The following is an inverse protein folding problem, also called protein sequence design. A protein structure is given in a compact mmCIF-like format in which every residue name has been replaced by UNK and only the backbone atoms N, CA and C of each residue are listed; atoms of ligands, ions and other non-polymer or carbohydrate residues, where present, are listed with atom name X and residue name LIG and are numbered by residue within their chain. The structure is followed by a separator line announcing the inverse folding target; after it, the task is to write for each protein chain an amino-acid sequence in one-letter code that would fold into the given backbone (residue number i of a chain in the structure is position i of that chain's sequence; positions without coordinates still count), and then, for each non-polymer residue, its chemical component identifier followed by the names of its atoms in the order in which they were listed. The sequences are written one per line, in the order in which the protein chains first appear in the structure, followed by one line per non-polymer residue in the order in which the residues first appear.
data_IF_361811057323
#
_entry.id   IF_361811057323
#
_cell.length_a   1.000
_cell.length_b   1.000
_cell.length_c   1.000
_cell.angle_alpha   90.00
_cell.angle_beta   90.00
_cell.angle_gamma   90.00
#
_symmetry.space_group_name_H-M   'P 1'
#
loop_
_entity.id
_entity.type
_entity.pdbx_description
1 polymer ?
#
# COMPACT_ATOMS: atom_id res chain seq x y z
N UNK A 1 9.85 21.82 -46.14
CA UNK A 1 10.65 21.25 -45.35
C UNK A 1 10.06 20.58 -44.15
N UNK A 2 9.42 19.50 -43.87
CA UNK A 2 8.98 19.35 -42.56
C UNK A 2 9.21 19.17 -41.32
N UNK A 3 8.74 19.94 -40.33
CA UNK A 3 8.51 19.44 -38.87
C UNK A 3 7.67 18.41 -38.54
N UNK A 4 8.45 16.87 -38.57
CA UNK A 4 7.47 16.20 -37.48
C UNK A 4 8.28 15.91 -36.45
N UNK A 5 7.21 16.18 -35.64
CA UNK A 5 7.54 16.12 -33.83
C UNK A 5 7.52 14.15 -33.87
N UNK A 6 8.57 13.86 -32.99
CA UNK A 6 8.62 13.03 -32.32
C UNK A 6 7.56 12.68 -31.32
N UNK A 7 6.54 11.87 -32.24
CA UNK A 7 5.40 11.92 -30.90
C UNK A 7 5.87 10.50 -30.25
N UNK A 8 5.88 10.70 -28.54
CA UNK A 8 5.90 9.77 -28.14
C UNK A 8 5.07 8.39 -27.76
N UNK A 9 6.14 7.47 -27.79
CA UNK A 9 5.60 5.96 -28.35
C UNK A 9 5.03 5.29 -27.10
N UNK A 10 3.38 5.17 -27.23
CA UNK A 10 2.48 4.85 -26.32
C UNK A 10 2.93 3.60 -25.81
N UNK A 11 3.03 3.57 -23.62
CA UNK A 11 3.39 2.05 -23.76
C UNK A 11 2.60 0.61 -24.45
N UNK A 12 1.41 0.93 -24.53
CA UNK A 12 0.58 -0.10 -25.18
C UNK A 12 1.04 -0.32 -26.82
N UNK A 13 1.97 0.75 -27.52
CA UNK A 13 2.38 0.45 -28.66
C UNK A 13 3.55 -0.33 -28.42
N UNK A 14 4.20 -0.04 -27.67
CA UNK A 14 6.30 -0.61 -27.45
C UNK A 14 5.00 -2.47 -26.94
N UNK A 15 4.10 -2.21 -26.61
CA UNK A 15 3.96 -3.97 -25.81
C UNK A 15 2.94 -4.57 -26.83
N UNK A 16 2.06 -3.91 -27.79
CA UNK A 16 1.96 -4.86 -28.68
C UNK A 16 2.63 -5.12 -30.38
N UNK A 17 3.86 -4.16 -30.25
CA UNK A 17 4.27 -4.42 -31.41
C UNK A 17 6.30 -4.82 -31.21
N UNK A 18 6.33 -4.19 -29.98
CA UNK A 18 8.00 -4.39 -29.30
C UNK A 18 8.46 -5.93 -29.81
N UNK A 19 9.27 -5.78 -29.92
CA UNK A 19 10.47 -7.36 -29.82
C UNK A 19 10.91 -7.78 -28.28
N UNK A 20 10.65 -9.13 -28.03
CA UNK A 20 10.69 -9.44 -26.79
C UNK A 20 12.12 -9.54 -26.55
N UNK A 21 12.54 -9.26 -25.51
CA UNK A 21 13.88 -9.31 -24.76
C UNK A 21 13.80 -9.41 -23.33
N UNK A 22 15.25 -10.11 -22.82
CA UNK A 22 15.75 -10.33 -21.92
C UNK A 22 15.98 -8.67 -21.12
N UNK A 23 15.61 -8.76 -20.05
CA UNK A 23 16.66 -7.58 -18.94
C UNK A 23 16.25 -7.96 -17.85
N UNK A 24 16.64 -6.45 -16.78
CA UNK A 24 17.11 -7.03 -15.32
C UNK A 24 16.30 -5.23 -14.48
N UNK A 25 16.29 -5.10 -13.79
CA UNK A 25 15.67 -4.29 -13.17
C UNK A 25 16.95 -3.43 -12.40
N UNK A 26 17.49 -2.87 -12.80
CA UNK A 26 18.44 -2.15 -12.11
C UNK A 26 18.39 -0.43 -11.56
N UNK A 27 17.15 -0.28 -11.55
CA UNK A 27 16.72 0.88 -11.05
C UNK A 27 15.14 1.20 -10.49
N UNK A 28 15.04 1.26 -8.96
CA UNK A 28 13.37 1.63 -8.93
C UNK A 28 13.30 2.91 -8.34
N UNK A 29 12.69 3.40 -8.54
CA UNK A 29 12.48 5.33 -8.33
C UNK A 29 11.00 5.24 -7.71
N UNK A 30 10.69 5.29 -6.88
CA UNK A 30 8.93 5.81 -5.86
C UNK A 30 9.01 6.87 -6.06
N UNK A 31 7.56 7.67 -6.37
CA UNK A 31 7.30 8.88 -6.02
C UNK A 31 5.97 8.73 -5.86
N UNK A 32 5.25 9.82 -4.57
CA UNK A 32 4.11 10.53 -4.69
C UNK A 32 3.62 11.43 -5.31
N UNK A 33 2.51 11.59 -6.40
CA UNK A 33 2.26 12.69 -6.64
C UNK A 33 1.34 13.55 -5.62
N UNK A 34 1.71 15.06 -5.27
CA UNK A 34 0.61 15.30 -4.68
C UNK A 34 -0.35 16.52 -5.71
N UNK A 35 -1.31 15.89 -5.30
CA UNK A 35 -2.62 16.75 -5.83
C UNK A 35 -3.50 16.26 -5.58
N UNK A 36 -5.19 16.90 -5.74
CA UNK A 36 -6.04 16.30 -5.30
C UNK A 36 -6.36 14.30 -4.56
N UNK A 37 -5.51 14.24 -5.97
CA UNK A 37 -5.83 12.07 -5.24
C UNK A 37 -4.13 12.18 -5.54
N UNK A 38 -3.54 11.75 -4.39
CA UNK A 38 -2.15 11.24 -4.19
C UNK A 38 -2.16 9.79 -4.88
N UNK A 39 -1.12 9.85 -5.91
CA UNK A 39 -0.87 8.37 -6.95
C UNK A 39 0.29 8.43 -6.82
N UNK A 40 0.64 6.63 -6.20
CA UNK A 40 1.65 6.72 -5.96
C UNK A 40 2.96 6.24 -7.66
N UNK A 41 3.65 6.95 -8.05
CA UNK A 41 3.89 6.44 -9.32
C UNK A 41 5.51 5.53 -8.99
N UNK A 42 5.67 4.36 -9.74
CA UNK A 42 6.64 3.41 -9.76
C UNK A 42 7.46 3.60 -10.95
N UNK A 43 8.41 3.77 -11.24
CA UNK A 43 9.37 4.26 -12.19
C UNK A 43 10.78 3.23 -12.02
N UNK A 44 11.01 2.48 -13.24
CA UNK A 44 12.24 1.49 -13.17
C UNK A 44 12.85 1.65 -14.32
N UNK A 45 14.25 1.47 -14.13
CA UNK A 45 15.34 1.68 -15.40
C UNK A 45 15.42 0.13 -15.06
N UNK A 46 15.75 -0.55 -16.53
CA UNK A 46 15.37 -1.83 -17.21
C UNK A 46 17.05 -1.74 -18.26
N UNK A 47 17.81 -2.38 -17.74
CA UNK A 47 18.72 -2.94 -18.39
C UNK A 47 18.17 -4.25 -19.71
N UNK A 48 17.99 -3.82 -20.48
CA UNK A 48 17.29 -4.21 -21.81
C UNK A 48 18.19 -5.28 -22.39
N UNK A 49 18.38 -6.33 -22.78
CA UNK A 49 19.37 -7.36 -23.74
C UNK A 49 18.62 -7.73 -24.94
N UNK A 50 18.88 -6.50 -25.79
CA UNK A 50 18.37 -6.85 -27.67
C UNK A 50 19.57 -7.06 -28.20
N UNK A 51 19.60 -6.19 -29.84
CA UNK A 51 21.14 -6.63 -30.17
C UNK A 51 21.85 -6.22 -29.87
N UNK A 52 21.54 -4.88 -28.91
CA UNK A 52 22.43 -4.10 -27.96
C UNK A 52 22.53 -4.04 -27.16
N UNK A 53 23.24 -3.25 -25.77
CA UNK A 53 22.45 -3.23 -24.17
C UNK A 53 22.19 -2.16 -23.88
N UNK A 54 21.30 -1.55 -23.51
CA UNK A 54 20.65 -0.30 -23.31
C UNK A 54 20.01 -0.63 -21.76
N UNK A 55 19.57 1.36 -21.37
CA UNK A 55 19.05 1.38 -20.30
C UNK A 55 17.77 1.76 -20.91
N UNK A 56 17.17 1.22 -20.69
CA UNK A 56 15.56 2.12 -20.38
C UNK A 56 14.46 2.16 -19.58
N UNK A 57 13.62 4.02 -19.18
CA UNK A 57 13.12 4.34 -18.13
C UNK A 57 11.31 3.35 -18.80
N UNK A 58 11.32 2.81 -17.80
CA UNK A 58 9.98 2.15 -17.53
C UNK A 58 9.60 2.69 -16.79
N UNK A 59 7.89 3.56 -17.22
CA UNK A 59 6.61 3.97 -16.23
C UNK A 59 5.61 3.20 -16.14
N UNK A 60 5.18 2.22 -15.63
CA UNK A 60 4.21 1.17 -15.10
C UNK A 60 3.96 0.75 -13.80
N UNK A 61 2.53 0.23 -13.23
CA UNK A 61 2.11 -0.23 -12.65
C UNK A 61 2.00 -1.79 -12.45
N UNK A 62 2.89 -2.38 -11.95
CA UNK A 62 3.10 -3.71 -11.95
C UNK A 62 2.64 -4.49 -10.72
N UNK A 63 1.94 -5.80 -11.14
CA UNK A 63 0.61 -6.70 -10.34
C UNK A 63 1.06 -7.96 -10.27
N UNK A 64 1.46 -9.10 -9.26
CA UNK A 64 1.62 -8.16 -7.78
C UNK A 64 2.74 -7.51 -7.78
N UNK A 65 2.33 -6.30 -6.89
CA UNK A 65 3.89 -5.78 -6.89
C UNK A 65 4.89 -6.16 -5.56
N UNK A 66 4.35 -6.86 -4.95
CA UNK A 66 5.22 -7.35 -3.53
C UNK A 66 5.88 -8.31 -4.72
N UNK A 67 6.10 -8.57 -5.31
CA UNK A 67 7.29 -9.34 -6.52
C UNK A 67 8.50 -8.96 -7.21
N UNK A 68 8.17 -7.36 -7.01
CA UNK A 68 9.75 -6.65 -7.56
C UNK A 68 10.74 -6.62 -6.31
N UNK A 69 11.50 -6.77 -7.63
CA UNK A 69 12.95 -6.29 -6.75
C UNK A 69 13.79 -5.78 -7.29
N UNK A 70 14.60 -5.61 -6.88
CA UNK A 70 15.84 -4.57 -7.15
C UNK A 70 16.86 -5.69 -8.28
N UNK A 71 17.31 -5.58 -9.24
CA UNK A 71 18.43 -6.39 -9.83
C UNK A 71 17.57 -7.70 -10.53
N UNK A 72 15.97 -8.01 -10.45
CA UNK A 72 15.33 -9.34 -10.91
C UNK A 72 15.43 -9.19 -11.93
N UNK A 73 15.76 -10.47 -13.28
CA UNK A 73 15.51 -10.50 -14.19
C UNK A 73 13.87 -10.41 -14.55
N UNK A 74 13.68 -9.75 -15.38
CA UNK A 74 12.57 -9.59 -16.42
C UNK A 74 12.30 -9.71 -17.85
N UNK A 75 11.53 -10.49 -18.00
CA UNK A 75 10.94 -10.11 -19.70
C UNK A 75 10.34 -8.60 -20.17
N UNK A 76 10.99 -8.48 -21.45
CA UNK A 76 11.08 -7.01 -21.79
C UNK A 76 10.25 -7.07 -23.43
N UNK A 77 9.13 -6.23 -22.99
CA UNK A 77 9.34 -5.59 -25.10
C UNK A 77 9.83 -4.32 -25.50
N UNK A 78 10.09 -4.39 -26.29
CA UNK A 78 11.41 -3.18 -26.78
C UNK A 78 10.77 -2.84 -28.20
N UNK A 79 10.47 -1.17 -28.73
CA UNK A 79 10.50 -1.16 -29.69
C UNK A 79 11.11 0.67 -29.80
N UNK A 80 12.18 1.15 -30.72
CA UNK A 80 12.27 2.19 -30.23
C UNK A 80 13.46 2.93 -29.80
N UNK A 81 14.36 2.44 -28.64
CA UNK A 81 14.60 2.48 -28.03
C UNK A 81 13.99 2.90 -26.33
N UNK A 82 12.76 2.13 -26.76
CA UNK A 82 11.70 2.18 -25.37
C UNK A 82 11.45 0.60 -25.15
N UNK A 83 10.80 0.78 -23.57
CA UNK A 83 10.17 -0.78 -23.11
C UNK A 83 9.37 -0.21 -22.29
N UNK A 84 8.84 -1.54 -22.36
CA UNK A 84 7.94 -2.21 -21.12
C UNK A 84 8.07 -3.60 -20.52
N UNK A 85 7.84 -3.97 -19.18
CA UNK A 85 7.93 -5.16 -18.48
C UNK A 85 6.34 -6.35 -18.75
N UNK A 86 6.74 -6.80 -19.40
CA UNK A 86 6.29 -8.21 -20.33
C UNK A 86 5.81 -8.45 -18.62
N UNK A 87 5.26 -8.21 -18.08
CA UNK A 87 5.16 -9.23 -16.42
C UNK A 87 4.40 -10.08 -16.26
N UNK A 88 3.31 -10.63 -16.96
CA UNK A 88 3.29 -11.94 -17.37
C UNK A 88 3.42 -13.03 -17.35
N UNK A 89 4.33 -12.44 -18.85
CA UNK A 89 5.68 -13.50 -18.85
C UNK A 89 6.86 -13.48 -18.14
N UNK A 90 6.81 -12.46 -16.98
CA UNK A 90 8.07 -12.79 -15.72
C UNK A 90 7.49 -13.28 -14.98
N UNK A 91 6.35 -13.24 -14.48
CA UNK A 91 6.03 -14.38 -13.09
C UNK A 91 4.58 -14.14 -13.16
N UNK A 92 3.83 -14.48 -14.50
CA UNK A 92 2.39 -14.44 -14.58
C UNK A 92 1.07 -13.64 -13.89
N UNK A 93 1.99 -12.63 -13.52
CA UNK A 93 1.15 -11.33 -12.93
C UNK A 93 0.18 -10.68 -14.08
N UNK A 94 -0.28 -9.38 -13.87
CA UNK A 94 -1.27 -8.45 -14.31
C UNK A 94 -0.04 -7.80 -15.27
N UNK A 95 -0.36 -7.78 -17.22
CA UNK A 95 0.07 -6.40 -17.30
C UNK A 95 -0.27 -5.45 -17.08
N UNK A 96 -0.63 -4.84 -16.52
CA UNK A 96 -0.65 -3.32 -15.34
C UNK A 96 -0.43 -2.61 -15.94
N UNK A 97 -0.74 -1.62 -15.62
CA UNK A 97 -0.94 -0.09 -16.58
C UNK A 97 0.08 0.62 -16.70
N UNK A 98 -0.01 0.71 -18.28
CA UNK A 98 1.28 1.67 -18.91
C UNK A 98 1.22 2.91 -18.90
N UNK A 99 2.08 3.69 -18.44
CA UNK A 99 1.62 5.24 -18.46
C UNK A 99 2.64 5.67 -19.68
N UNK A 100 3.80 5.78 -19.40
CA UNK A 100 4.89 6.25 -20.59
C UNK A 100 6.23 5.37 -20.60
N UNK A 101 7.21 5.46 -21.36
CA UNK A 101 8.37 5.58 -21.63
C UNK A 101 8.64 6.80 -20.48
N UNK A 102 9.88 6.22 -20.03
CA UNK A 102 10.45 7.82 -19.51
C UNK A 102 11.32 7.94 -20.59
N UNK A 103 11.73 9.71 -20.81
CA UNK A 103 12.98 9.95 -21.20
C UNK A 103 14.14 9.72 -20.57
N UNK A 104 14.11 10.04 -19.48
CA UNK A 104 15.55 9.36 -18.54
C UNK A 104 15.65 8.17 -17.53
N UNK A 105 15.87 7.25 -17.52
CA UNK A 105 15.80 6.40 -16.35
C UNK A 105 16.20 6.39 -15.55
N UNK A 106 15.49 5.90 -14.54
CA UNK A 106 15.80 5.78 -12.89
C UNK A 106 17.38 5.76 -12.18
N UNK A 107 18.04 6.14 -11.60
CA UNK A 107 19.41 6.21 -11.20
C UNK A 107 19.45 4.74 -10.80
N UNK A 108 20.76 4.16 -10.90
CA UNK A 108 21.13 2.25 -10.15
C UNK A 108 20.46 2.57 -8.90
N UNK A 109 20.13 1.62 -8.75
CA UNK A 109 19.59 1.35 -7.12
C UNK A 109 18.03 1.84 -6.74
N UNK A 110 18.14 2.27 -5.65
CA UNK A 110 16.61 2.49 -5.25
C UNK A 110 16.48 3.54 -4.39
N UNK A 111 15.56 4.79 -5.34
CA UNK A 111 15.29 5.74 -4.37
C UNK A 111 13.80 6.06 -4.27
N UNK A 112 13.35 6.55 -2.97
CA UNK A 112 12.06 6.56 -2.41
C UNK A 112 11.96 7.78 -1.74
N UNK A 113 11.20 8.47 -2.80
CA UNK A 113 10.79 9.60 -2.14
C UNK A 113 9.72 9.88 -1.28
N UNK A 114 8.74 8.74 -0.70
CA UNK A 114 7.28 8.62 -0.25
C UNK A 114 7.93 8.30 1.91
N UNK A 115 8.74 7.89 1.94
CA UNK A 115 9.10 7.33 3.43
C UNK A 115 9.94 8.28 4.15
N UNK A 116 9.72 9.68 4.11
CA UNK A 116 10.60 11.19 4.48
C UNK A 116 11.83 10.67 4.59
N UNK A 117 12.05 9.94 3.95
CA UNK A 117 14.18 9.75 4.36
C UNK A 117 14.56 10.53 4.38
N UNK A 118 14.27 11.83 3.93
CA UNK A 118 15.63 13.08 3.56
C UNK A 118 15.28 14.04 5.00
N UNK A 119 14.18 13.60 5.68
CA UNK A 119 14.02 14.69 7.11
C UNK A 119 15.11 13.57 8.10
N UNK A 120 14.70 12.39 8.57
CA UNK A 120 15.57 11.73 9.06
C UNK A 120 17.32 11.47 8.79
N UNK A 121 17.35 11.10 7.78
CA UNK A 121 19.21 11.39 7.16
C UNK A 121 19.50 13.25 7.75
N UNK A 122 18.70 14.35 7.68
CA UNK A 122 19.36 15.42 8.06
C UNK A 122 19.10 15.46 9.17
N UNK A 123 18.82 15.12 10.03
CA UNK A 123 18.63 14.57 11.34
C UNK A 123 19.11 13.72 12.59
N UNK A 124 19.17 12.66 12.18
CA UNK A 124 19.38 11.34 12.54
C UNK A 124 20.78 11.19 12.13
N UNK A 125 21.09 10.02 13.32
CA UNK A 125 22.29 9.45 13.28
C UNK A 125 22.03 8.04 12.72
N UNK A 126 23.03 7.47 12.13
CA UNK A 126 23.05 6.03 11.41
C UNK A 126 23.15 5.18 12.37
N UNK A 127 22.58 4.55 12.56
CA UNK A 127 22.48 2.94 13.35
C UNK A 127 21.82 1.79 12.77
N UNK A 128 22.07 0.61 13.03
CA UNK A 128 21.19 -0.65 12.95
C UNK A 128 20.19 -0.87 14.08
N UNK A 129 19.14 -2.05 13.59
CA UNK A 129 18.25 -1.99 14.28
C UNK A 129 17.77 -3.59 14.12
N UNK A 130 17.63 -4.75 14.88
CA UNK A 130 17.10 -5.59 14.76
C UNK A 130 15.23 -5.82 14.77
N UNK A 131 14.93 -6.48 14.25
CA UNK A 131 13.22 -6.63 14.42
C UNK A 131 13.41 -8.09 15.20
N UNK A 132 12.77 -7.56 16.50
CA UNK A 132 12.56 -8.55 17.65
C UNK A 132 11.45 -9.03 17.30
N UNK A 133 10.61 -8.37 17.37
CA UNK A 133 8.91 -8.52 17.16
C UNK A 133 8.20 -8.17 15.87
N UNK A 134 7.21 -8.77 14.73
CA UNK A 134 6.08 -8.10 14.22
C UNK A 134 4.87 -8.40 14.33
N UNK A 135 3.70 -7.77 14.52
CA UNK A 135 2.36 -7.86 14.66
C UNK A 135 1.63 -6.44 13.91
N UNK A 136 0.70 -7.03 14.06
CA UNK A 136 -0.63 -6.47 13.43
C UNK A 136 -1.59 -6.02 14.15
N UNK A 137 -1.56 -4.75 14.61
CA UNK A 137 -2.84 -4.61 15.23
C UNK A 137 -3.99 -4.00 14.23
N UNK A 138 -5.32 -3.97 14.96
CA UNK A 138 -6.39 -3.60 14.60
C UNK A 138 -6.60 -1.99 14.83
N UNK A 139 -6.73 -1.52 13.80
CA UNK A 139 -7.35 0.06 13.99
C UNK A 139 -8.12 0.21 13.50
N UNK A 140 -9.39 1.27 14.21
CA UNK A 140 -10.93 2.16 13.60
C UNK A 140 -11.51 0.73 13.95
N UNK A 141 -11.70 -0.22 14.92
CA UNK A 141 -12.60 -1.35 14.82
C UNK A 141 -12.29 -2.20 14.01
N UNK A 142 -11.61 -2.39 13.69
CA UNK A 142 -10.83 -3.82 12.64
C UNK A 142 -11.05 -2.97 10.91
N UNK A 143 -11.43 -1.84 10.93
CA UNK A 143 -11.61 -1.48 9.64
C UNK A 143 -9.77 -0.89 9.06
N UNK A 144 -9.03 -1.17 9.94
CA UNK A 144 -7.59 -0.70 9.55
C UNK A 144 -6.87 -1.70 9.96
N UNK A 145 -5.86 -2.49 9.49
CA UNK A 145 -4.62 -3.00 9.74
C UNK A 145 -3.58 -2.05 9.77
N UNK A 146 -2.71 -2.16 11.35
CA UNK A 146 -1.54 -1.64 11.41
C UNK A 146 -0.12 -2.08 11.74
N UNK A 147 0.96 -2.42 10.86
CA UNK A 147 1.77 -3.11 10.98
C UNK A 147 2.70 -2.17 12.45
N UNK A 148 3.34 -3.15 13.27
CA UNK A 148 4.07 -2.70 14.33
C UNK A 148 5.49 -3.52 14.82
N UNK A 149 6.38 -2.94 14.69
CA UNK A 149 7.34 -3.39 15.09
C UNK A 149 8.36 -2.81 15.89
N UNK A 150 8.33 -4.40 17.04
CA UNK A 150 9.47 -3.97 18.13
C UNK A 150 10.91 -4.15 18.04
N UNK A 151 11.99 -3.30 18.02
CA UNK A 151 13.29 -2.80 17.72
C UNK A 151 14.19 -3.22 18.44
N UNK A 152 15.23 -3.87 18.20
CA UNK A 152 16.69 -3.63 19.51
C UNK A 152 17.21 -2.55 18.50
N UNK A 153 17.60 -1.84 18.81
CA UNK A 153 18.32 -0.12 18.10
C UNK A 153 20.09 -0.01 18.47
N UNK A 154 20.89 -0.54 17.76
CA UNK A 154 21.90 -0.19 18.07
C UNK A 154 22.57 0.59 17.40
N UNK A 155 22.76 2.23 18.02
CA UNK A 155 23.68 3.67 17.29
C UNK A 155 24.55 3.30 17.56
N UNK A 156 25.97 3.51 17.02
CA UNK A 156 27.53 3.66 17.72
C UNK A 156 27.40 4.71 18.48
N UNK A 157 27.94 4.31 19.70
CA UNK A 157 28.61 4.34 20.74
C UNK A 157 27.36 5.06 21.86
N UNK A 158 26.40 4.86 21.74
CA UNK A 158 25.37 4.71 23.12
C UNK A 158 24.98 3.03 23.03
N UNK A 159 24.17 2.90 24.08
CA UNK A 159 23.78 1.52 24.54
C UNK A 159 22.32 1.09 23.59
N UNK A 160 22.12 -0.54 22.99
CA UNK A 160 21.23 -0.84 22.76
C UNK A 160 19.81 -0.43 23.50
N UNK A 161 18.88 -0.14 22.63
CA UNK A 161 17.55 -0.01 23.95
C UNK A 161 16.59 -0.70 22.86
N UNK A 162 15.45 -1.02 23.24
CA UNK A 162 14.18 -1.20 22.64
C UNK A 162 13.00 -0.35 22.20
N UNK A 163 12.65 0.14 21.17
CA UNK A 163 11.60 0.72 20.34
C UNK A 163 10.38 0.24 19.83
N UNK A 164 9.37 0.73 20.13
CA UNK A 164 7.91 0.39 19.31
C UNK A 164 7.84 1.30 18.89
N UNK A 165 8.02 0.87 17.12
CA UNK A 165 7.62 1.65 16.22
C UNK A 165 6.09 1.25 15.31
N UNK A 166 5.48 1.92 15.57
CA UNK A 166 3.93 2.21 15.23
C UNK A 166 3.28 2.60 13.36
N UNK A 167 2.44 2.03 12.98
CA UNK A 167 1.91 2.21 11.68
C UNK A 167 3.32 2.31 10.28
N UNK A 168 4.05 1.01 10.09
CA UNK A 168 5.06 0.51 9.53
C UNK A 168 4.47 0.62 8.70
N UNK A 169 5.00 1.13 7.22
CA UNK A 169 4.87 1.26 6.13
C UNK A 169 6.08 0.42 5.24
N UNK A 170 5.41 -0.73 4.74
CA UNK A 170 7.07 -1.79 4.02
C UNK A 170 6.99 -1.36 3.15
N UNK A 171 7.74 -0.80 1.89
CA UNK A 171 7.71 -0.19 0.54
C UNK A 171 7.22 -1.92 0.17
N UNK A 172 6.78 -2.12 -1.40
CA UNK A 172 6.67 -3.42 -2.63
C UNK A 172 7.87 -3.56 -2.51
N UNK A 173 9.28 -3.19 -2.62
CA UNK A 173 10.20 -3.69 -2.96
C UNK A 173 11.16 -4.21 -1.82
N UNK A 174 10.77 -4.38 -0.35
CA UNK A 174 11.22 -4.64 0.27
C UNK A 174 10.46 -5.29 1.57
N UNK A 175 9.06 -5.88 0.92
CA UNK A 175 8.64 -6.71 1.37
C UNK A 175 8.97 -8.36 2.31
N UNK A 176 9.86 -8.24 1.74
CA UNK A 176 10.70 -9.63 2.24
C UNK A 176 11.54 -9.47 3.57
N UNK A 177 11.61 -8.40 3.81
CA UNK A 177 12.31 -7.92 4.68
C UNK A 177 11.97 -8.05 5.99
N UNK A 178 10.75 -7.72 6.29
CA UNK A 178 9.52 -7.73 7.33
C UNK A 178 9.53 -9.32 8.27
N UNK A 179 10.89 -9.40 8.72
CA UNK A 179 10.91 -10.86 9.31
C UNK A 179 11.45 -10.58 10.37
N UNK A 180 11.38 -11.30 11.97
CA UNK A 180 11.85 -11.56 12.88
C UNK A 180 13.67 -11.82 13.22
N UNK A 181 14.51 -11.15 13.91
CA UNK A 181 15.52 -11.67 13.16
C UNK A 181 16.52 -10.44 12.13
N UNK A 182 15.89 -9.95 11.17
CA UNK A 182 16.27 -9.45 10.25
C UNK A 182 16.92 -8.02 10.87
N UNK A 183 18.08 -7.68 11.01
CA UNK A 183 18.68 -6.46 10.80
C UNK A 183 18.78 -5.09 10.47
N UNK A 184 17.78 -4.48 10.29
CA UNK A 184 17.80 -3.29 9.58
C UNK A 184 18.88 -1.89 9.56
N UNK A 185 18.97 -1.32 8.35
CA UNK A 185 19.56 0.31 8.25
C UNK A 185 18.45 1.06 8.91
N UNK A 186 18.95 1.75 10.23
CA UNK A 186 17.70 2.83 10.32
C UNK A 186 18.69 4.42 10.75
N UNK A 187 17.79 5.35 10.62
CA UNK A 187 18.11 6.47 11.10
C UNK A 187 17.37 6.55 12.90
N UNK A 188 17.79 7.58 13.72
CA UNK A 188 17.85 7.52 15.17
C UNK A 188 17.82 8.64 15.27
N UNK A 189 17.04 9.48 15.48
CA UNK A 189 16.90 10.66 16.75
C UNK A 189 17.66 10.98 17.79
N UNK A 190 18.91 12.01 18.15
CA UNK A 190 19.74 11.55 19.43
C UNK A 190 19.13 12.10 20.32
N UNK A 191 17.89 13.26 20.23
CA UNK A 191 17.32 13.74 20.77
C UNK A 191 16.07 13.25 21.01
N UNK A 192 15.47 12.23 20.23
CA UNK A 192 14.25 11.41 20.97
C UNK A 192 14.55 9.98 20.20
N UNK A 193 15.06 9.30 20.98
CA UNK A 193 15.13 8.17 20.66
C UNK A 193 13.76 7.12 20.44
N UNK A 194 12.91 7.39 20.55
CA UNK A 194 11.67 7.04 20.16
C UNK A 194 11.28 7.53 18.87
N UNK A 195 12.20 7.94 17.94
CA UNK A 195 11.82 8.13 16.19
C UNK A 195 13.01 7.53 15.66
N UNK A 196 12.37 6.37 15.58
CA UNK A 196 13.80 5.50 14.51
C UNK A 196 12.33 5.55 13.07
N UNK A 197 13.31 4.91 11.76
CA UNK A 197 13.28 5.44 10.60
C UNK A 197 14.02 4.08 10.27
N UNK A 198 13.11 3.18 9.78
CA UNK A 198 13.89 2.26 8.79
C UNK A 198 14.54 2.89 7.22
N UNK A 199 16.17 2.92 6.99
CA UNK A 199 16.00 3.13 5.72
C UNK A 199 15.57 2.10 4.34
N UNK A 200 14.45 1.33 4.33
CA UNK A 200 13.96 0.64 3.45
C UNK A 200 14.71 0.41 2.01
N UNK A 201 15.49 1.30 0.88
CA UNK A 201 15.65 1.62 0.37
C UNK A 201 17.22 0.96 0.32
N UNK A 202 18.27 1.32 1.77
CA UNK A 202 19.27 0.91 2.10
C UNK A 202 19.19 -0.67 2.34
N UNK A 203 18.24 -1.30 2.91
CA UNK A 203 17.78 -2.47 3.35
C UNK A 203 17.98 -3.33 1.72
N UNK A 204 16.98 -3.01 0.86
CA UNK A 204 16.94 -3.58 0.12
C UNK A 204 18.07 -3.76 -1.05
N UNK A 205 18.51 -2.90 -1.24
CA UNK A 205 19.83 -2.81 -2.13
C UNK A 205 20.80 -3.31 -1.56
N UNK A 206 20.86 -4.10 0.15
CA UNK A 206 21.78 -4.55 0.51
C UNK A 206 20.99 -6.07 0.04
N UNK A 207 20.17 -6.67 0.53
CA UNK A 207 19.41 -7.56 0.31
C UNK A 207 18.54 -7.68 -0.39
N UNK A 208 18.06 -7.43 -2.00
CA UNK A 208 17.40 -7.19 -2.72
C UNK A 208 16.08 -8.60 -2.52
N UNK A 209 16.55 -9.51 -2.19
CA UNK A 209 15.54 -10.71 -1.79
C UNK A 209 14.70 -11.47 -3.09
N UNK A 210 15.98 -11.31 -4.27
CA UNK A 210 15.08 -11.80 -5.75
C UNK A 210 14.84 -13.50 -5.31
N UNK A 211 13.53 -13.44 -5.49
CA UNK A 211 12.93 -15.53 -5.43
C UNK A 211 12.24 -15.65 -4.26
N UNK A 212 12.28 -14.42 -3.30
CA UNK A 212 12.18 -14.76 -1.99
C UNK A 212 10.36 -14.02 -1.53
N UNK A 213 9.39 -14.44 -1.03
CA UNK A 213 8.24 -14.52 -1.16
C UNK A 213 8.17 -12.84 0.12
N UNK A 214 7.08 -12.24 0.29
CA UNK A 214 6.57 -11.10 1.03
C UNK A 214 7.07 -12.10 2.22
N UNK A 215 7.29 -11.10 3.17
CA UNK A 215 7.32 -11.39 4.50
C UNK A 215 5.45 -12.24 4.92
N UNK A 216 5.16 -13.15 5.86
CA UNK A 216 3.97 -13.65 6.12
C UNK A 216 3.04 -12.91 7.04
N UNK A 217 3.55 -12.07 7.74
CA UNK A 217 3.12 -10.89 8.59
C UNK A 217 2.23 -10.20 7.60
N UNK A 218 3.02 -9.46 6.43
CA UNK A 218 2.47 -8.97 5.57
C UNK A 218 1.19 -9.43 4.82
N UNK A 219 1.04 -10.43 4.79
CA UNK A 219 -0.35 -11.29 3.81
C UNK A 219 -1.51 -11.39 5.05
N UNK A 220 -1.13 -11.19 6.28
CA UNK A 220 -1.96 -10.90 7.11
C UNK A 220 -3.12 -9.37 7.21
N UNK A 221 -1.86 -8.66 6.61
CA UNK A 221 -2.30 -6.93 6.64
C UNK A 221 -3.24 -6.49 6.22
N UNK A 222 -3.65 -7.80 4.93
CA UNK A 222 -4.99 -7.67 4.11
C UNK A 222 -4.81 -6.28 2.92
N UNK A 223 -3.61 -5.90 2.23
CA UNK A 223 -2.91 -5.43 1.33
C UNK A 223 -3.51 -3.75 0.93
N UNK A 224 -3.53 -3.42 2.60
CA UNK A 224 -4.08 -1.79 2.31
C UNK A 224 -3.27 -0.89 1.42
N UNK A 225 -1.62 -1.07 0.62
CA UNK A 225 -1.11 -0.73 0.14
C UNK A 225 -1.11 -1.37 -1.16
N UNK A 226 -1.91 -1.83 -2.15
CA UNK A 226 -2.84 -1.33 -3.29
C UNK A 226 -4.36 -1.12 -3.02
N UNK A 227 -4.83 -0.61 -3.76
CA UNK A 227 -5.68 -0.05 -3.73
C UNK A 227 -6.97 -1.58 -4.06
N UNK A 228 -6.58 -2.72 -4.08
CA UNK A 228 -7.40 -4.04 -3.84
C UNK A 228 -7.25 -4.91 -2.68
N UNK A 229 -7.92 -4.81 -1.46
CA UNK A 229 -8.34 -6.20 -0.70
C UNK A 229 -8.01 -7.28 -1.25
N UNK A 230 -7.75 -8.10 -0.61
CA UNK A 230 -7.63 -10.21 -1.24
C UNK A 230 -9.13 -10.49 -1.69
N UNK A 231 -9.41 -10.90 -2.59
CA UNK A 231 -10.59 -11.83 -3.18
C UNK A 231 -10.85 -12.95 -2.17
N UNK A 232 -11.51 -13.00 -1.05
CA UNK A 232 -11.31 -14.06 -0.99
C UNK A 232 -13.02 -14.13 -0.32
N UNK A 233 -14.31 -14.40 -0.95
CA UNK A 233 -15.45 -14.96 -1.25
C UNK A 233 -16.36 -14.89 -2.17
N UNK A 234 -16.54 -16.04 -3.45
CA UNK A 234 -17.41 -16.16 -4.05
C UNK A 234 -18.50 -15.80 -3.65
N UNK A 235 -19.50 -14.66 -3.13
CA UNK A 235 -20.91 -15.39 -2.98
C UNK A 235 -21.71 -13.88 -4.10
N UNK A 236 -22.11 -14.53 -5.02
CA UNK A 236 -23.87 -14.32 -5.78
C UNK A 236 -24.15 -12.63 -5.71
N UNK A 237 -24.24 -11.98 -6.92
CA UNK A 237 -24.54 -11.08 -7.86
C UNK A 237 -26.08 -11.08 -6.81
N UNK A 238 -25.74 -9.84 -5.98
CA UNK A 238 -27.69 -9.31 -6.41
C UNK A 238 -27.28 -7.97 -5.64
N UNK A 239 -28.36 -6.89 -6.53
CA UNK A 239 -28.03 -5.25 -6.25
C UNK A 239 -27.52 -4.53 -6.92
N UNK A 240 -28.08 -4.32 -8.18
CA UNK A 240 -26.97 -2.98 -9.15
C UNK A 240 -27.55 -1.64 -9.12
N UNK A 241 -27.85 -1.36 -7.88
CA UNK A 241 -28.92 0.02 -7.68
C UNK A 241 -28.08 1.52 -7.70
N UNK A 242 -28.03 2.37 -8.67
CA UNK A 242 -27.12 3.05 -9.20
C UNK A 242 -27.30 4.49 -7.71
N UNK A 243 -26.44 4.74 -7.08
CA UNK A 243 -26.89 5.97 -5.81
C UNK A 243 -26.53 7.34 -6.64
N UNK A 244 -27.44 7.73 -6.44
CA UNK A 244 -27.43 9.13 -6.33
C UNK A 244 -26.99 10.57 -5.59
N UNK A 245 -26.36 11.24 -6.16
CA UNK A 245 -26.05 12.56 -5.07
C UNK A 245 -26.96 13.09 -4.57
N UNK A 246 -26.80 12.92 -3.69
CA UNK A 246 -26.95 14.48 -2.16
C UNK A 246 -26.61 13.98 -0.74
N UNK A 247 -25.51 14.91 -0.12
CA UNK A 247 -24.87 14.07 1.21
C UNK A 247 -25.98 15.23 2.14
N UNK A 248 -26.93 15.35 1.84
CA UNK A 248 -27.89 16.47 2.88
C UNK A 248 -29.24 15.47 3.22
N UNK A 249 -29.05 14.14 3.83
CA UNK A 249 -30.33 13.19 3.93
C UNK A 249 -31.04 12.64 2.84
N UNK A 250 -30.67 10.81 3.48
CA UNK A 250 -31.33 10.27 2.46
C UNK A 250 -30.58 8.98 2.26
N UNK A 251 -29.53 8.41 2.80
CA UNK A 251 -28.46 7.99 2.39
C UNK A 251 -29.86 5.97 2.60
N UNK A 252 -29.86 5.23 1.40
CA UNK A 252 -30.87 4.70 2.07
C UNK A 252 -30.74 3.43 2.79
N UNK A 253 -31.39 3.50 4.48
CA UNK A 253 -31.01 2.44 5.04
C UNK A 253 -30.39 0.55 4.69
N UNK A 254 -29.72 0.25 5.25
CA UNK A 254 -29.26 -1.10 4.99
C UNK A 254 -30.00 -1.97 5.97
N UNK A 255 -30.57 -2.84 4.84
CA UNK A 255 -31.49 -3.63 6.10
C UNK A 255 -32.22 -3.04 7.22
N UNK A 256 -32.55 -1.90 7.28
CA UNK A 256 -33.60 -1.28 8.19
C UNK A 256 -32.22 -0.31 9.30
N UNK A 257 -31.04 -0.58 9.38
CA UNK A 257 -30.11 0.22 9.81
C UNK A 257 -29.75 1.66 9.08
N UNK A 258 -30.04 2.90 9.09
CA UNK A 258 -30.28 4.16 8.96
C UNK A 258 -28.40 4.80 9.54
N UNK A 259 -27.89 5.33 8.81
CA UNK A 259 -26.43 5.96 8.60
C UNK A 259 -25.87 6.26 10.45
N UNK A 260 -26.88 6.97 11.01
CA UNK A 260 -27.08 6.93 12.21
C UNK A 260 -27.17 6.38 13.31
N UNK A 261 -27.98 5.36 13.17
CA UNK A 261 -28.19 3.80 13.95
C UNK A 261 -26.84 3.03 14.05
N UNK A 262 -26.70 3.14 12.67
CA UNK A 262 -25.08 2.34 12.82
C UNK A 262 -23.73 2.96 13.10
N UNK A 263 -23.84 4.45 13.70
CA UNK A 263 -22.83 5.00 13.83
C UNK A 263 -23.33 5.01 15.56
N UNK A 264 -24.06 5.20 15.87
CA UNK A 264 -24.89 5.39 17.26
C UNK A 264 -24.49 3.64 18.05
N UNK A 265 -24.93 3.01 17.45
CA UNK A 265 -24.21 1.10 17.02
C UNK A 265 -22.95 0.75 17.89
N UNK A 266 -22.28 1.54 16.73
CA UNK A 266 -21.12 1.46 16.56
C UNK A 266 -20.24 1.89 17.87
N UNK A 267 -20.42 3.59 17.91
CA UNK A 267 -19.99 3.93 19.01
C UNK A 267 -20.55 3.39 20.54
N UNK A 268 -21.59 2.59 20.57
CA UNK A 268 -21.73 2.10 21.90
C UNK A 268 -20.92 0.52 22.01
N UNK A 269 -20.96 -0.11 20.62
CA UNK A 269 -19.72 -1.62 20.77
C UNK A 269 -18.74 -1.12 21.43
N UNK A 270 -18.23 0.10 21.11
CA UNK A 270 -16.64 0.18 21.01
C UNK A 270 -16.53 1.06 22.56
N UNK A 271 -17.27 1.96 22.95
CA UNK A 271 -17.43 1.84 24.50
C UNK A 271 -17.69 1.52 25.79
N UNK A 272 -18.90 0.19 25.56
CA UNK A 272 -19.06 -0.70 26.36
C UNK A 272 -18.32 -1.69 26.24
N UNK A 273 -17.32 -1.78 24.93
CA UNK A 273 -16.23 -3.24 24.94
C UNK A 273 -17.18 -4.54 24.69
N UNK A 274 -18.13 -4.44 24.35
CA UNK A 274 -18.60 -5.53 23.83
C UNK A 274 -18.01 -6.60 22.75
N UNK A 275 -18.19 -7.90 23.35
CA UNK A 275 -17.77 -9.06 22.71
C UNK A 275 -18.05 -9.20 21.35
N UNK A 276 -17.42 -9.47 19.77
CA UNK A 276 -17.71 -9.82 18.37
C UNK A 276 -19.21 -10.76 18.21
N UNK A 277 -19.41 -11.36 19.32
CA UNK A 277 -20.56 -12.60 19.70
C UNK A 277 -21.63 -11.78 20.10
N UNK A 278 -21.68 -10.60 20.35
CA UNK A 278 -22.76 -10.49 21.37
C UNK A 278 -23.40 -9.27 20.92
N UNK A 279 -22.60 -8.67 19.68
CA UNK A 279 -22.94 -6.97 18.47
C UNK A 279 -24.16 -6.88 18.11
N UNK A 280 -24.83 -8.25 17.47
CA UNK A 280 -26.31 -8.18 17.21
C UNK A 280 -27.22 -7.88 18.54
N UNK A 281 -26.74 -8.78 19.17
CA UNK A 281 -27.75 -8.61 20.44
C UNK A 281 -27.35 -6.90 21.27
N UNK A 282 -26.36 -6.49 20.80
CA UNK A 282 -26.17 -5.46 21.40
C UNK A 282 -27.07 -4.06 20.06
N UNK A 283 -27.06 -4.46 19.06
CA UNK A 283 -27.70 -3.58 18.35
C UNK A 283 -29.08 -3.78 18.08
N UNK A 284 -29.54 -4.77 18.67
CA UNK A 284 -31.18 -4.80 18.96
C UNK A 284 -31.60 -4.15 19.97
N UNK A 285 -30.84 -3.59 20.98
CA UNK A 285 -31.15 -3.00 22.04
C UNK A 285 -31.47 -1.07 21.33
N UNK A 286 -31.04 -0.98 20.18
CA UNK A 286 -30.92 0.05 19.60
C UNK A 286 -31.64 0.06 18.11
N UNK A 287 -32.63 -1.02 18.34
CA UNK A 287 -33.85 -1.18 17.19
C UNK A 287 -33.48 -1.68 15.72
N UNK A 288 -32.53 -2.73 16.25
CA UNK A 288 -31.70 -3.18 14.79
C UNK A 288 -32.71 -4.43 14.72
N UNK A 289 -33.01 -5.18 14.01
CA UNK A 289 -34.14 -6.79 13.50
C UNK A 289 -32.73 -7.38 13.59
N UNK A 290 -33.05 -8.61 14.57
CA UNK A 290 -32.29 -9.63 14.73
C UNK A 290 -31.46 -10.61 13.54
N UNK A 291 -30.68 -10.63 13.55
CA UNK A 291 -29.63 -11.29 12.35
C UNK A 291 -28.69 -9.76 11.41
N UNK A 292 -29.56 -8.64 11.34
CA UNK A 292 -29.62 -7.59 10.34
C UNK A 292 -28.34 -6.85 10.36
N UNK A 293 -27.90 -6.85 11.78
CA UNK A 293 -26.33 -5.89 11.89
C UNK A 293 -25.03 -6.43 11.14
N UNK A 294 -24.79 -7.48 11.28
CA UNK A 294 -23.65 -8.00 10.27
C UNK A 294 -23.73 -7.59 8.84
N UNK A 295 -25.16 -7.98 8.16
CA UNK A 295 -24.99 -7.35 6.79
C UNK A 295 -25.05 -5.67 6.74
N UNK A 296 -25.89 -5.16 7.84
CA UNK A 296 -25.93 -3.45 7.95
C UNK A 296 -24.65 -2.95 7.61
N UNK A 297 -24.07 -3.75 8.99
CA UNK A 297 -22.09 -2.94 9.11
C UNK A 297 -21.38 -3.33 7.76
N UNK A 298 -21.37 -4.67 7.25
CA UNK A 298 -20.46 -4.93 5.77
C UNK A 298 -20.79 -3.86 4.50
N UNK A 299 -22.51 -3.39 4.60
CA UNK A 299 -23.18 -2.66 3.54
C UNK A 299 -22.54 -1.16 3.96
N UNK A 300 -22.44 -0.66 4.78
CA UNK A 300 -22.40 0.92 5.37
C UNK A 300 -20.77 0.53 5.07
N UNK A 301 -20.16 -0.42 5.48
CA UNK A 301 -18.45 -0.33 5.06
C UNK A 301 -17.93 -0.36 3.78
N UNK A 302 -18.84 -0.99 2.86
CA UNK A 302 -18.90 -0.49 1.48
C UNK A 302 -19.15 0.47 0.91
N UNK A 303 -19.89 1.20 1.83
CA UNK A 303 -20.45 2.41 0.75
C UNK A 303 -19.44 3.24 1.27
N UNK A 304 -18.81 2.92 2.87
CA UNK A 304 -18.30 4.16 2.97
C UNK A 304 -16.41 4.53 2.24
N UNK A 305 -16.03 2.57 1.56
CA UNK A 305 -15.49 2.50 1.11
C UNK A 305 -15.29 3.31 -0.93
N UNK A 306 -16.60 3.91 -0.81
CA UNK A 306 -17.16 4.03 -1.94
C UNK A 306 -17.29 5.65 -2.47
N UNK A 307 -18.00 6.26 -1.05
CA UNK A 307 -17.99 7.69 -1.08
C UNK A 307 -17.42 8.43 0.13
N UNK A 308 -16.11 9.06 -0.37
CA UNK A 308 -15.43 9.51 0.73
C UNK A 308 -15.76 10.67 1.94
N UNK A 309 -17.26 11.01 1.33
CA UNK A 309 -17.79 11.86 2.15
C UNK A 309 -18.81 11.12 3.27
N UNK A 310 -18.95 9.86 3.02
CA UNK A 310 -19.85 9.56 4.06
C UNK A 310 -18.99 8.44 5.30
N UNK A 311 -17.73 8.32 4.89
CA UNK A 311 -16.29 8.39 5.87
C UNK A 311 -15.85 9.41 6.53
N UNK A 312 -15.78 10.45 6.08
CA UNK A 312 -15.16 12.20 6.39
C UNK A 312 -16.72 12.13 7.71
N UNK A 313 -17.87 12.28 7.27
CA UNK A 313 -19.13 12.01 8.34
C UNK A 313 -19.24 11.40 9.54
N UNK A 314 -18.92 10.16 8.95
CA UNK A 314 -18.63 8.91 10.30
C UNK A 314 -17.77 9.45 11.58
N UNK A 315 -16.28 9.62 10.63
CA UNK A 315 -15.40 10.01 11.27
C UNK A 315 -16.17 11.19 12.64
N UNK A 316 -16.68 12.40 12.19
CA UNK A 316 -17.29 13.59 13.01
C UNK A 316 -18.28 12.51 13.81
N UNK A 317 -18.81 11.84 13.16
CA UNK A 317 -20.64 11.46 14.21
C UNK A 317 -20.45 10.28 14.95
N UNK A 318 -19.22 9.48 14.75
CA UNK A 318 -18.76 8.25 15.68
C UNK A 318 -18.30 9.17 17.19
N UNK A 319 -16.87 10.22 16.97
CA UNK A 319 -16.51 10.75 18.02
C UNK A 319 -17.48 11.14 18.63
N UNK A 320 -18.21 12.37 18.17
CA UNK A 320 -19.39 12.94 19.00
C UNK A 320 -20.50 12.24 19.70
N UNK A 321 -20.52 10.63 18.97
CA UNK A 321 -21.68 9.74 19.29
C UNK A 321 -20.23 9.17 20.86
N UNK A 322 -19.75 9.16 20.57
CA UNK A 322 -18.90 8.40 21.80
C UNK A 322 -18.89 9.16 23.09
N UNK A 323 -18.71 10.66 23.06
CA UNK A 323 -18.37 11.84 24.06
C UNK A 323 -19.57 11.66 24.82
N UNK A 324 -20.71 11.36 23.69
CA UNK A 324 -22.72 11.76 24.51
C UNK A 324 -22.08 10.76 25.88
N UNK A 325 -22.28 11.13 27.09
CA UNK A 325 -22.69 10.32 28.37
C UNK A 325 -24.07 10.07 28.28
#
# INVERSE_FOLDING_TARGET
MGLFGFGKVKGEQVFARGERANGRIAGIEVTETRGEHNVRVDEYAVEVAAASVFTAGVNQRLRPDDAIRLGMPVVVRHLDGNAVIDWPATCDGDPGIVWAATKKPPAPGIVDNTLGLDKARRKGTRASASIDRASVENALFGMAQMLQLDLTVRPEGLEAYLVEVKKVKVPHYATHLCLEGTVLPVWVNPDRLDRVTIDWPVAAMTDPGIGRPLAEILAEVGNVFSGKGPATSAMTVADDRPIAADVSGGHVPIDGVSFDMWVAVGAGLARDRVAPGDYDSYAQQHGVRPGAWAGAESGWQRRMMTDWRLGAAYGEAFEAARKRR
#
